data_IF_568596255170
#
_entry.id   IF_568596255170
#
_cell.length_a   1.000
_cell.length_b   1.000
_cell.length_c   1.000
_cell.angle_alpha   90.00
_cell.angle_beta   90.00
_cell.angle_gamma   90.00
#
_symmetry.space_group_name_H-M   'P 1'
#
loop_
_entity.id
_entity.type
_entity.pdbx_description
1 polymer ?
#
# COMPACT_ATOMS: atom_id res chain seq x y z
N UNK A 1 36.80 13.79 -38.28
CA UNK A 1 36.47 14.24 -37.29
C UNK A 1 35.22 14.16 -37.06
N UNK A 2 34.86 13.29 -36.10
CA UNK A 2 33.38 13.14 -35.47
C UNK A 2 32.31 14.73 -35.34
N UNK A 3 31.49 14.73 -36.38
CA UNK A 3 30.90 16.62 -35.46
C UNK A 3 29.97 15.93 -34.69
N UNK A 4 29.69 16.10 -33.51
CA UNK A 4 29.22 15.98 -32.10
C UNK A 4 28.44 16.97 -31.86
N UNK A 5 26.82 17.09 -32.53
CA UNK A 5 25.80 17.55 -32.26
C UNK A 5 25.08 17.61 -30.83
N UNK A 6 25.10 18.64 -30.64
CA UNK A 6 24.22 18.82 -29.00
C UNK A 6 23.35 17.99 -29.04
N UNK A 7 22.69 17.76 -27.65
CA UNK A 7 21.96 16.11 -27.68
C UNK A 7 20.97 17.33 -27.27
N UNK A 8 19.30 16.99 -28.07
CA UNK A 8 18.44 17.93 -27.94
C UNK A 8 17.79 17.78 -26.63
N UNK A 9 17.57 19.18 -26.06
CA UNK A 9 17.05 20.09 -24.65
C UNK A 9 15.64 18.86 -24.37
N UNK A 10 14.88 18.27 -25.00
CA UNK A 10 13.58 17.49 -24.77
C UNK A 10 14.26 16.19 -23.49
N UNK A 11 15.04 15.60 -24.46
CA UNK A 11 15.64 14.28 -24.01
C UNK A 11 16.09 14.42 -22.41
N UNK A 12 16.31 15.77 -21.83
CA UNK A 12 16.79 15.79 -20.67
C UNK A 12 15.46 16.32 -19.55
N UNK A 13 14.74 16.89 -20.46
CA UNK A 13 13.21 16.84 -18.95
C UNK A 13 12.55 15.41 -19.41
N UNK A 14 12.42 14.40 -20.68
CA UNK A 14 12.21 13.19 -20.55
C UNK A 14 12.43 12.51 -19.28
N UNK A 15 14.29 12.46 -19.11
CA UNK A 15 14.53 11.50 -18.11
C UNK A 15 14.62 11.90 -17.15
N UNK A 16 14.04 13.58 -16.50
CA UNK A 16 14.02 14.33 -15.23
C UNK A 16 12.77 13.52 -15.14
N UNK A 17 11.44 13.84 -15.77
CA UNK A 17 10.17 13.19 -15.41
C UNK A 17 9.98 11.86 -15.26
N UNK A 18 10.67 10.74 -15.95
CA UNK A 18 10.71 9.52 -15.95
C UNK A 18 11.04 9.14 -14.53
N UNK A 19 12.87 9.61 -14.14
CA UNK A 19 13.13 9.59 -12.80
C UNK A 19 11.99 10.33 -11.77
N UNK A 20 11.69 11.04 -11.88
CA UNK A 20 9.98 12.01 -10.76
C UNK A 20 9.22 10.59 -10.69
N UNK A 21 8.93 9.90 -11.88
CA UNK A 21 7.73 8.72 -11.58
C UNK A 21 8.25 7.73 -10.92
N UNK A 22 9.31 7.18 -11.35
CA UNK A 22 10.31 6.30 -10.41
C UNK A 22 9.94 6.46 -9.15
N UNK A 23 11.01 7.47 -8.55
CA UNK A 23 10.65 7.99 -6.87
C UNK A 23 9.72 7.70 -6.46
N UNK A 24 8.31 8.74 -7.07
CA UNK A 24 7.40 8.67 -6.53
C UNK A 24 6.71 7.05 -6.26
N UNK A 25 7.09 6.31 -7.56
CA UNK A 25 6.66 5.10 -7.76
C UNK A 25 7.17 4.21 -6.88
N UNK A 26 7.75 4.54 -6.23
CA UNK A 26 8.64 4.00 -5.26
C UNK A 26 8.61 4.01 -3.74
N UNK A 27 8.48 5.33 -3.63
CA UNK A 27 7.50 6.31 -2.44
C UNK A 27 6.30 5.20 -2.38
N UNK A 28 5.39 5.36 -2.81
CA UNK A 28 4.67 4.54 -2.63
C UNK A 28 3.97 3.18 -2.87
N UNK A 29 5.02 2.40 -3.38
CA UNK A 29 5.51 1.25 -2.89
C UNK A 29 6.06 0.83 -1.52
N UNK A 30 6.98 1.64 -1.10
CA UNK A 30 7.23 1.54 0.21
C UNK A 30 6.17 2.11 0.94
N UNK A 31 5.49 3.00 0.81
CA UNK A 31 4.43 3.30 1.76
C UNK A 31 3.25 2.21 2.17
N UNK A 32 3.16 1.80 0.90
CA UNK A 32 1.44 0.51 0.96
C UNK A 32 2.12 -0.51 1.41
N UNK A 33 3.45 -1.13 1.32
CA UNK A 33 4.41 -2.02 1.48
C UNK A 33 4.00 -1.78 3.77
N UNK A 34 4.80 -0.90 3.88
CA UNK A 34 4.41 -0.50 5.29
C UNK A 34 3.25 -0.81 5.84
N UNK A 35 2.34 0.00 5.32
CA UNK A 35 0.78 -0.34 5.85
C UNK A 35 0.36 -1.65 5.82
N UNK A 36 0.71 -2.59 4.27
CA UNK A 36 0.67 -3.78 4.60
C UNK A 36 0.89 -4.55 5.92
N UNK A 37 2.53 -4.22 6.17
CA UNK A 37 3.12 -5.02 7.25
C UNK A 37 2.38 -4.43 8.32
N UNK A 38 2.55 -3.18 8.78
CA UNK A 38 1.97 -2.98 10.25
C UNK A 38 0.13 -3.27 10.13
N UNK A 39 -0.90 -3.94 9.14
CA UNK A 39 -1.95 -4.72 9.71
C UNK A 39 -1.87 -5.86 9.49
N UNK A 40 -0.96 -6.80 8.91
CA UNK A 40 -0.43 -8.05 9.29
C UNK A 40 0.09 -8.44 10.65
N UNK A 41 0.91 -7.25 10.80
CA UNK A 41 1.86 -7.52 12.14
C UNK A 41 1.27 -7.01 13.32
N UNK A 42 -0.22 -6.05 13.57
CA UNK A 42 -0.35 -5.29 14.51
C UNK A 42 -1.92 -5.23 14.63
N UNK A 43 -2.83 -5.82 15.21
CA UNK A 43 -4.31 -6.07 15.40
C UNK A 43 -4.22 -4.76 15.97
N UNK A 44 -3.40 -3.58 16.44
CA UNK A 44 -4.48 -2.26 17.24
C UNK A 44 -4.19 -1.55 15.64
N UNK A 45 -2.81 -1.98 14.52
CA UNK A 45 -3.53 -1.35 12.97
C UNK A 45 -4.47 -1.44 12.61
N UNK A 46 -5.01 -2.53 12.59
CA UNK A 46 -6.44 -3.05 12.27
C UNK A 46 -7.72 -2.56 12.48
N UNK A 47 -7.29 -1.94 13.97
CA UNK A 47 -8.69 -1.51 14.91
C UNK A 47 -8.36 0.24 14.34
N UNK A 48 -7.48 0.65 14.20
CA UNK A 48 -7.28 1.97 13.89
C UNK A 48 -8.01 2.16 12.68
N UNK A 49 -7.65 0.85 11.80
CA UNK A 49 -8.35 1.23 9.80
C UNK A 49 -9.83 1.03 10.31
N UNK A 50 -10.51 0.08 10.54
CA UNK A 50 -11.64 0.09 11.61
C UNK A 50 -12.33 1.68 11.57
N UNK A 51 -11.80 1.95 12.66
CA UNK A 51 -11.96 3.81 13.22
C UNK A 51 -12.44 4.54 11.84
N UNK A 52 -11.19 5.00 11.38
CA UNK A 52 -10.42 5.96 10.22
C UNK A 52 -11.00 5.69 8.96
N UNK A 53 -11.07 3.93 8.52
CA UNK A 53 -11.38 3.11 6.93
C UNK A 53 -11.80 2.36 6.73
N UNK A 54 -13.12 2.20 7.54
CA UNK A 54 -13.75 0.78 7.32
C UNK A 54 -13.83 0.19 6.17
N UNK A 55 -13.86 0.92 5.01
CA UNK A 55 -13.83 0.98 3.62
C UNK A 55 -12.36 -0.03 3.08
N UNK A 56 -11.65 0.27 4.18
CA UNK A 56 -10.13 0.34 3.43
C UNK A 56 -9.93 -1.34 4.15
N UNK A 57 -10.35 -1.54 5.38
CA UNK A 57 -10.49 -2.32 5.96
C UNK A 57 -11.16 -4.17 5.61
N UNK A 58 -12.64 -3.76 5.15
CA UNK A 58 -13.15 -4.54 4.77
C UNK A 58 -12.83 -5.39 2.76
N UNK A 59 -12.45 -4.07 2.17
CA UNK A 59 -11.08 -4.60 1.31
C UNK A 59 -10.52 -5.55 1.58
N UNK A 60 -9.54 -4.98 2.38
CA UNK A 60 -8.69 -6.09 2.95
C UNK A 60 -9.06 -7.36 3.58
N UNK A 61 -10.06 -7.43 3.66
CA UNK A 61 -10.80 -8.72 4.49
C UNK A 61 -11.17 -9.45 3.18
N UNK A 62 -11.70 -9.08 2.15
CA UNK A 62 -12.13 -9.77 0.98
C UNK A 62 -11.25 -9.91 0.41
N UNK A 63 -9.70 -9.30 0.24
CA UNK A 63 -8.81 -9.53 -0.91
C UNK A 63 -8.15 -10.71 0.01
N UNK A 64 -8.06 -10.89 1.37
CA UNK A 64 -8.06 -12.18 2.06
C UNK A 64 -8.56 -13.10 2.24
N UNK A 65 -9.84 -13.36 2.46
CA UNK A 65 -11.10 -14.04 1.65
C UNK A 65 -10.67 -14.99 0.22
N UNK A 66 -10.56 -14.20 -0.89
CA UNK A 66 -10.49 -14.60 -2.16
C UNK A 66 -9.08 -15.43 -2.26
N UNK A 67 -8.29 -14.58 -1.54
CA UNK A 67 -6.53 -15.50 -1.74
C UNK A 67 -6.90 -17.08 -1.12
N UNK A 68 -7.45 -17.30 0.33
CA UNK A 68 -7.65 -17.91 1.36
C UNK A 68 -8.91 -17.76 1.41
N UNK A 69 -10.01 -19.18 1.32
CA UNK A 69 -11.30 -18.87 1.12
C UNK A 69 -11.86 -19.40 2.82
N UNK A 70 -10.87 -19.83 3.97
CA UNK A 70 -10.76 -20.55 5.00
C UNK A 70 -10.08 -19.43 5.94
N UNK A 71 -9.77 -18.24 5.59
CA UNK A 71 -9.18 -17.08 5.77
C UNK A 71 -10.36 -16.41 7.32
N UNK A 72 -10.45 -16.71 8.38
CA UNK A 72 -11.55 -16.19 9.28
C UNK A 72 -11.09 -15.00 9.94
N UNK A 73 -9.89 -14.04 9.20
CA UNK A 73 -9.31 -13.06 10.26
C UNK A 73 -10.49 -11.66 10.91
N UNK A 74 -11.63 -12.19 10.31
CA UNK A 74 -12.77 -10.43 9.89
C UNK A 74 -13.40 -11.20 11.38
N UNK A 75 -13.72 -12.68 11.48
CA UNK A 75 -14.61 -12.72 12.23
C UNK A 75 -13.48 -13.14 13.98
N UNK A 76 -12.10 -13.43 14.10
CA UNK A 76 -11.15 -13.01 14.78
C UNK A 76 -11.12 -12.19 14.94
N UNK A 77 -10.77 -10.83 14.85
CA UNK A 77 -10.56 -9.61 15.09
C UNK A 77 -12.14 -9.25 15.31
N UNK A 78 -13.24 -9.57 15.11
CA UNK A 78 -14.76 -8.69 15.51
C UNK A 78 -14.54 -9.37 16.90
N UNK A 79 -14.53 -10.57 17.09
CA UNK A 79 -14.56 -11.37 18.32
C UNK A 79 -13.75 -10.91 19.69
N UNK A 80 -12.67 -10.21 18.51
CA UNK A 80 -11.68 -10.00 19.87
C UNK A 80 -12.28 -8.60 20.39
N UNK A 81 -12.65 -7.60 19.61
CA UNK A 81 -12.94 -6.14 20.17
C UNK A 81 -13.98 -6.40 20.67
N UNK A 82 -15.50 -7.51 20.30
CA UNK A 82 -16.48 -7.53 20.96
C UNK A 82 -16.05 -7.59 22.74
N UNK A 83 -15.36 -8.41 22.76
CA UNK A 83 -14.91 -8.96 24.03
C UNK A 83 -14.03 -7.97 24.59
N UNK A 84 -13.17 -7.01 23.97
CA UNK A 84 -12.47 -5.71 24.82
C UNK A 84 -14.03 -4.73 25.11
N UNK A 85 -14.76 -4.41 24.65
CA UNK A 85 -15.72 -3.54 24.78
C UNK A 85 -16.94 -4.17 26.32
N UNK A 86 -16.76 -4.93 26.39
CA UNK A 86 -17.32 -5.10 28.30
C UNK A 86 -16.48 -5.02 29.68
#
# INVERSE_FOLDING_TARGET
MLIKNPKPAYRKWIKRGALTLFVVEAGCFIGSYFVWHKINTERDSRKYLLDNYPQVLDLYYKTGEIIDKNNKLREIDAAYWSTNQN
#
